data_IF_096743522733
#
_entry.id   IF_096743522733
#
_cell.length_a   1.000
_cell.length_b   1.000
_cell.length_c   1.000
_cell.angle_alpha   90.00
_cell.angle_beta   90.00
_cell.angle_gamma   90.00
#
_symmetry.space_group_name_H-M   'P 1'
#
loop_
_entity.id
_entity.type
_entity.pdbx_description
1 polymer ?
2 branched ?
3 water ?
#
# COMPACT_ATOMS: atom_id res chain seq x y z
N UNK A 1 2.18 -10.37 20.49
CA UNK A 1 1.21 -9.74 19.56
C UNK A 1 0.59 -8.52 20.20
N UNK A 2 0.12 -7.56 19.44
CA UNK A 2 -0.51 -6.39 19.98
C UNK A 2 -1.77 -6.11 19.21
N UNK A 3 -2.92 -6.04 19.86
CA UNK A 3 -4.15 -5.74 19.22
C UNK A 3 -4.42 -4.23 19.20
N UNK A 4 -4.78 -3.71 18.07
CA UNK A 4 -5.13 -2.31 17.85
C UNK A 4 -6.54 -2.22 17.29
N UNK A 5 -7.43 -1.55 18.02
CA UNK A 5 -8.79 -1.36 17.56
C UNK A 5 -9.11 0.15 17.38
N UNK A 6 -8.36 1.07 17.92
CA UNK A 6 -8.60 2.51 17.68
C UNK A 6 -8.50 2.71 16.18
N UNK A 7 -9.36 3.56 15.61
CA UNK A 7 -9.37 3.75 14.14
C UNK A 7 -8.00 4.16 13.57
N UNK A 8 -7.29 5.00 14.26
CA UNK A 8 -5.95 5.43 13.79
C UNK A 8 -4.89 4.96 14.76
N UNK A 9 -5.10 3.89 15.45
CA UNK A 9 -4.06 3.31 16.25
C UNK A 9 -2.95 2.72 15.43
N UNK A 10 -1.75 2.71 16.01
CA UNK A 10 -0.58 2.16 15.39
C UNK A 10 0.29 1.51 16.44
N UNK A 11 1.23 0.66 16.02
CA UNK A 11 2.28 0.12 16.85
C UNK A 11 3.45 -0.13 15.94
N UNK A 12 4.64 -0.29 16.55
CA UNK A 12 5.86 -0.55 15.82
C UNK A 12 6.18 -2.05 15.97
N UNK A 13 6.72 -2.65 14.89
CA UNK A 13 7.18 -4.00 14.91
C UNK A 13 8.63 -4.04 14.45
N UNK A 14 9.28 -5.05 15.07
CA UNK A 14 10.67 -5.36 15.01
C UNK A 14 11.54 -4.10 15.17
N UNK A 15 11.07 -3.09 15.88
CA UNK A 15 11.79 -1.82 15.95
C UNK A 15 12.15 -1.25 14.57
N UNK A 16 11.28 -1.53 13.56
CA UNK A 16 11.59 -1.09 12.23
C UNK A 16 10.37 -0.61 11.37
N UNK A 17 9.21 -1.13 11.58
CA UNK A 17 8.08 -0.77 10.73
C UNK A 17 6.94 -0.39 11.62
N UNK A 18 5.99 0.34 11.06
CA UNK A 18 4.75 0.71 11.74
C UNK A 18 3.63 -0.07 11.14
N UNK A 19 2.83 -0.68 12.02
CA UNK A 19 1.55 -1.29 11.69
C UNK A 19 0.45 -0.30 12.04
N UNK A 20 -0.42 0.00 11.10
CA UNK A 20 -1.49 0.97 11.26
C UNK A 20 -2.85 0.35 10.95
N UNK A 21 -3.81 0.57 11.86
CA UNK A 21 -5.18 0.15 11.62
C UNK A 21 -5.78 0.96 10.46
N UNK A 22 -5.56 2.26 10.50
CA UNK A 22 -5.84 3.18 9.40
C UNK A 22 -7.23 3.03 8.85
N UNK A 23 -8.19 3.14 9.77
CA UNK A 23 -9.59 2.90 9.45
C UNK A 23 -10.28 4.18 8.95
N UNK A 24 -9.77 4.69 7.83
CA UNK A 24 -10.07 6.05 7.43
C UNK A 24 -11.42 6.23 6.73
N UNK A 25 -12.04 5.15 6.31
CA UNK A 25 -13.25 5.16 5.49
C UNK A 25 -14.42 4.42 6.06
N UNK A 26 -14.52 4.21 7.36
CA UNK A 26 -15.54 3.41 7.95
C UNK A 26 -15.88 3.83 9.39
N UNK A 27 -17.18 3.80 9.67
CA UNK A 27 -17.70 4.02 10.97
C UNK A 27 -17.90 2.77 11.79
N UNK A 28 -17.55 1.62 11.28
CA UNK A 28 -17.76 0.32 11.93
C UNK A 28 -16.43 -0.20 12.50
N UNK A 29 -16.47 -1.03 13.52
CA UNK A 29 -15.22 -1.50 14.14
C UNK A 29 -14.28 -2.24 13.19
N UNK A 30 -13.02 -2.08 13.45
CA UNK A 30 -11.91 -2.81 12.81
C UNK A 30 -10.78 -2.98 13.79
N UNK A 31 -10.20 -4.18 13.86
CA UNK A 31 -9.06 -4.44 14.70
C UNK A 31 -7.98 -5.17 13.88
N UNK A 32 -6.74 -4.84 14.16
CA UNK A 32 -5.63 -5.57 13.61
C UNK A 32 -4.80 -6.01 14.79
N UNK A 33 -4.20 -7.20 14.67
CA UNK A 33 -3.29 -7.74 15.65
C UNK A 33 -1.92 -7.78 14.96
N UNK A 34 -1.02 -6.96 15.46
CA UNK A 34 0.36 -6.91 15.00
C UNK A 34 1.10 -8.11 15.55
N UNK A 35 1.92 -8.71 14.71
CA UNK A 35 2.89 -9.72 15.06
C UNK A 35 4.31 -9.12 14.90
N UNK A 36 5.38 -9.91 15.19
CA UNK A 36 6.71 -9.37 15.02
C UNK A 36 7.04 -9.11 13.56
N UNK A 37 6.31 -9.70 12.59
CA UNK A 37 6.68 -9.53 11.21
C UNK A 37 5.59 -8.98 10.30
N UNK A 38 4.40 -8.78 10.88
CA UNK A 38 3.31 -8.28 10.07
C UNK A 38 2.11 -8.05 10.94
N UNK A 39 0.93 -8.42 10.43
CA UNK A 39 -0.31 -8.25 11.18
C UNK A 39 -1.40 -9.13 10.57
N UNK A 40 -2.44 -9.36 11.34
CA UNK A 40 -3.65 -10.00 10.82
C UNK A 40 -4.85 -9.12 11.17
N UNK A 41 -5.79 -9.07 10.25
CA UNK A 41 -7.03 -8.35 10.45
C UNK A 41 -7.94 -9.25 11.25
N UNK A 42 -8.23 -8.87 12.49
CA UNK A 42 -8.97 -9.73 13.37
C UNK A 42 -10.43 -9.37 13.48
N UNK A 43 -10.83 -8.16 13.10
CA UNK A 43 -12.21 -7.76 13.04
C UNK A 43 -12.29 -6.72 11.93
N UNK A 44 -13.29 -6.77 11.09
CA UNK A 44 -13.42 -5.78 10.00
C UNK A 44 -14.90 -5.74 9.64
N UNK A 45 -15.63 -5.02 10.46
CA UNK A 45 -17.08 -4.95 10.35
C UNK A 45 -17.52 -3.98 9.29
N UNK A 46 -18.76 -4.17 8.85
CA UNK A 46 -19.29 -3.29 7.89
C UNK A 46 -18.89 -3.47 6.46
N UNK A 47 -19.59 -2.69 5.65
CA UNK A 47 -19.35 -2.66 4.21
C UNK A 47 -19.20 -1.21 3.77
N UNK A 48 -18.56 -1.06 2.65
CA UNK A 48 -18.48 0.25 2.00
C UNK A 48 -18.97 0.03 0.53
N UNK A 49 -19.76 0.91 -0.06
CA UNK A 49 -20.13 0.71 -1.47
C UNK A 49 -18.91 0.53 -2.34
N UNK A 50 -19.01 -0.44 -3.22
CA UNK A 50 -17.85 -0.90 -3.97
C UNK A 50 -17.42 0.03 -5.09
N UNK A 51 -18.17 1.07 -5.43
CA UNK A 51 -17.70 2.05 -6.39
C UNK A 51 -17.10 3.25 -5.66
N UNK A 52 -16.99 3.25 -4.35
CA UNK A 52 -16.46 4.39 -3.59
C UNK A 52 -15.20 4.00 -2.85
N UNK A 53 -14.80 4.81 -1.84
CA UNK A 53 -13.62 4.55 -1.03
C UNK A 53 -13.78 3.28 -0.26
N UNK A 54 -12.70 2.59 -0.02
CA UNK A 54 -12.77 1.40 0.83
C UNK A 54 -13.00 1.81 2.27
N UNK A 55 -13.15 0.81 3.15
CA UNK A 55 -13.33 1.08 4.54
C UNK A 55 -12.07 1.63 5.22
N UNK A 56 -10.88 1.28 4.70
CA UNK A 56 -9.68 1.36 5.46
C UNK A 56 -8.49 0.97 4.60
N UNK A 57 -7.30 1.18 5.14
CA UNK A 57 -6.06 0.63 4.57
C UNK A 57 -5.15 0.18 5.71
N UNK A 58 -5.56 -0.92 6.38
CA UNK A 58 -4.70 -1.54 7.39
C UNK A 58 -3.43 -2.01 6.68
N UNK A 59 -2.26 -1.70 7.24
CA UNK A 59 -1.00 -1.81 6.52
C UNK A 59 0.17 -1.72 7.45
N UNK A 60 1.31 -2.08 6.90
CA UNK A 60 2.62 -1.97 7.56
C UNK A 60 3.51 -1.11 6.64
N UNK A 61 4.34 -0.27 7.26
CA UNK A 61 5.14 0.62 6.41
C UNK A 61 6.50 0.94 7.00
N UNK A 62 7.39 1.33 6.04
CA UNK A 62 8.65 2.01 6.23
C UNK A 62 8.48 3.42 5.72
N UNK A 63 8.82 4.43 6.53
CA UNK A 63 8.80 5.81 6.14
C UNK A 63 7.90 6.65 7.02
N UNK A 64 7.42 7.74 6.45
CA UNK A 64 6.64 8.74 7.18
C UNK A 64 5.28 8.86 6.57
N UNK A 65 4.26 8.80 7.40
CA UNK A 65 2.84 8.87 6.99
C UNK A 65 2.14 9.76 8.03
N UNK A 66 1.72 10.95 7.65
CA UNK A 66 0.96 11.83 8.55
C UNK A 66 1.67 11.99 9.91
N UNK A 67 2.93 12.33 9.87
CA UNK A 67 3.86 12.55 10.99
C UNK A 67 4.38 11.31 11.66
N UNK A 68 3.81 10.16 11.36
CA UNK A 68 4.19 8.90 11.97
C UNK A 68 5.34 8.30 11.14
N UNK A 69 6.54 8.38 11.65
CA UNK A 69 7.71 7.87 10.92
C UNK A 69 8.22 6.64 11.57
N UNK A 70 8.46 5.59 10.82
CA UNK A 70 8.93 4.33 11.34
C UNK A 70 10.31 4.49 11.94
N UNK A 71 10.66 3.71 12.95
CA UNK A 71 11.92 3.94 13.70
C UNK A 71 13.13 3.87 12.79
N UNK A 72 13.95 4.93 12.87
CA UNK A 72 15.19 4.90 12.12
C UNK A 72 15.08 4.99 10.66
N UNK A 73 13.89 5.34 10.10
CA UNK A 73 13.77 5.30 8.66
C UNK A 73 14.71 6.29 7.97
N UNK A 74 15.25 5.98 6.81
CA UNK A 74 15.99 7.03 6.13
C UNK A 74 15.08 7.86 5.24
N UNK A 75 13.81 7.51 5.15
CA UNK A 75 12.89 8.29 4.32
C UNK A 75 12.44 9.51 5.10
N UNK A 76 12.06 10.58 4.41
CA UNK A 76 12.13 10.79 2.97
C UNK A 76 13.54 10.89 2.40
N UNK A 77 13.71 10.37 1.20
CA UNK A 77 15.01 10.37 0.52
C UNK A 77 14.77 10.78 -0.92
N UNK A 78 15.70 11.55 -1.48
CA UNK A 78 15.57 11.98 -2.87
C UNK A 78 15.89 10.82 -3.78
N UNK A 79 15.02 10.66 -4.79
CA UNK A 79 15.11 9.47 -5.67
C UNK A 79 16.41 9.31 -6.38
N UNK A 80 17.05 10.37 -6.77
CA UNK A 80 18.29 10.32 -7.52
C UNK A 80 19.44 9.92 -6.63
N UNK A 81 19.24 9.70 -5.35
CA UNK A 81 20.25 9.20 -4.44
C UNK A 81 20.02 7.67 -4.13
N UNK A 82 18.93 7.10 -4.63
CA UNK A 82 18.54 5.75 -4.28
C UNK A 82 19.12 4.77 -5.29
N UNK A 83 19.96 3.87 -4.80
CA UNK A 83 20.48 2.80 -5.62
C UNK A 83 19.52 1.64 -5.79
N UNK A 84 18.74 1.34 -4.82
CA UNK A 84 17.78 0.26 -4.79
C UNK A 84 16.85 0.41 -3.64
N UNK A 85 15.62 -0.09 -3.76
CA UNK A 85 14.62 -0.04 -2.70
C UNK A 85 13.94 -1.38 -2.60
N UNK A 86 14.64 -2.42 -2.22
CA UNK A 86 14.04 -3.76 -2.15
C UNK A 86 12.94 -3.83 -1.10
N UNK A 87 11.89 -4.56 -1.42
CA UNK A 87 10.83 -4.86 -0.51
C UNK A 87 10.36 -6.28 -0.77
N UNK A 88 9.85 -6.91 0.29
CA UNK A 88 9.25 -8.24 0.13
C UNK A 88 8.02 -8.37 1.04
N UNK A 89 7.16 -9.28 0.61
CA UNK A 89 5.91 -9.47 1.30
C UNK A 89 5.48 -10.92 1.14
N UNK A 90 4.78 -11.40 2.16
CA UNK A 90 4.00 -12.64 2.18
C UNK A 90 2.61 -12.31 2.68
N UNK A 91 1.62 -12.61 1.87
CA UNK A 91 0.23 -12.32 2.18
C UNK A 91 -0.55 -13.59 2.48
N UNK A 92 -1.51 -13.46 3.38
CA UNK A 92 -2.57 -14.43 3.66
C UNK A 92 -3.89 -13.89 3.17
N UNK A 93 -4.47 -14.56 2.20
CA UNK A 93 -5.74 -14.14 1.59
C UNK A 93 -6.89 -14.90 2.21
N UNK A 94 -8.06 -14.36 2.03
CA UNK A 94 -9.29 -15.01 2.50
C UNK A 94 -10.11 -15.37 1.26
N UNK A 95 -10.78 -16.53 1.33
CA UNK A 95 -11.69 -16.66 0.15
C UNK A 95 -12.86 -15.79 0.53
N UNK A 96 -13.47 -15.27 -0.51
CA UNK A 96 -14.55 -14.34 -0.51
C UNK A 96 -14.14 -13.01 0.05
N UNK A 97 -15.09 -12.29 0.63
CA UNK A 97 -14.97 -10.91 1.06
C UNK A 97 -14.81 -10.00 -0.19
N UNK A 98 -14.62 -8.70 -0.05
CA UNK A 98 -14.35 -7.81 -1.17
C UNK A 98 -13.19 -6.93 -0.76
N UNK A 99 -12.06 -7.05 -1.44
CA UNK A 99 -10.83 -6.37 -1.00
C UNK A 99 -9.82 -6.40 -2.08
N UNK A 100 -8.83 -5.53 -1.93
CA UNK A 100 -7.54 -5.72 -2.59
C UNK A 100 -6.46 -5.92 -1.51
N UNK A 101 -5.36 -6.52 -1.97
CA UNK A 101 -4.08 -6.54 -1.29
C UNK A 101 -3.17 -5.64 -2.08
N UNK A 102 -2.66 -4.58 -1.47
CA UNK A 102 -1.89 -3.60 -2.24
C UNK A 102 -0.81 -2.94 -1.44
N UNK A 103 0.24 -2.59 -2.21
CA UNK A 103 1.23 -1.62 -1.79
C UNK A 103 0.79 -0.19 -2.14
N UNK A 104 1.14 0.75 -1.29
CA UNK A 104 0.95 2.19 -1.44
C UNK A 104 2.31 2.84 -1.30
N UNK A 105 2.93 3.34 -2.38
CA UNK A 105 4.25 3.94 -2.41
C UNK A 105 4.04 5.43 -2.70
N UNK A 106 4.52 6.27 -1.85
CA UNK A 106 4.23 7.71 -1.94
C UNK A 106 5.47 8.50 -2.33
N UNK A 107 5.26 9.41 -3.29
CA UNK A 107 6.28 10.29 -3.82
C UNK A 107 5.84 11.72 -3.71
N UNK A 108 6.77 12.65 -3.55
CA UNK A 108 6.44 14.09 -3.43
C UNK A 108 7.62 14.90 -3.91
N UNK A 109 7.41 16.11 -4.42
CA UNK A 109 8.56 16.97 -4.74
C UNK A 109 9.33 17.51 -3.53
N UNK A 110 8.71 17.39 -2.36
CA UNK A 110 9.36 17.81 -1.13
C UNK A 110 9.64 16.62 -0.22
N UNK A 111 10.48 16.84 0.81
CA UNK A 111 10.81 15.77 1.79
C UNK A 111 9.69 15.69 2.78
N UNK A 112 8.54 15.27 2.29
CA UNK A 112 7.30 15.34 2.98
C UNK A 112 7.10 14.27 4.06
N UNK A 113 6.74 14.69 5.29
CA UNK A 113 6.49 13.81 6.41
C UNK A 113 5.07 13.85 6.94
N UNK A 114 4.28 14.78 6.40
CA UNK A 114 2.92 14.91 6.83
C UNK A 114 2.04 15.29 5.66
N UNK A 115 0.76 15.11 5.79
CA UNK A 115 -0.15 15.50 4.74
C UNK A 115 -0.16 14.60 3.51
N UNK A 116 -0.84 15.07 2.48
CA UNK A 116 -1.04 14.31 1.25
C UNK A 116 0.15 14.46 0.34
N UNK A 117 0.77 13.34 -0.05
CA UNK A 117 1.85 13.34 -1.03
C UNK A 117 1.26 13.44 -2.40
N UNK A 118 2.02 14.08 -3.32
CA UNK A 118 1.46 14.42 -4.61
C UNK A 118 1.20 13.18 -5.49
N UNK A 119 2.02 12.13 -5.41
CA UNK A 119 1.80 10.95 -6.24
C UNK A 119 1.77 9.68 -5.39
N UNK A 120 0.80 8.88 -5.82
CA UNK A 120 0.61 7.61 -5.17
C UNK A 120 0.78 6.51 -6.20
N UNK A 121 1.68 5.58 -5.89
CA UNK A 121 1.77 4.36 -6.67
C UNK A 121 1.06 3.27 -5.90
N UNK A 122 0.12 2.62 -6.54
CA UNK A 122 -0.53 1.46 -5.99
C UNK A 122 -0.09 0.22 -6.76
N UNK A 123 0.18 -0.84 -6.01
CA UNK A 123 0.49 -2.10 -6.67
C UNK A 123 -0.50 -3.09 -6.10
N UNK A 124 -1.42 -3.58 -6.93
CA UNK A 124 -2.45 -4.54 -6.50
C UNK A 124 -1.93 -5.95 -6.71
N UNK A 125 -1.64 -6.63 -5.61
CA UNK A 125 -1.23 -8.01 -5.60
C UNK A 125 -2.39 -8.95 -5.70
N UNK A 126 -3.60 -8.53 -5.30
CA UNK A 126 -4.77 -9.34 -5.43
C UNK A 126 -5.99 -8.42 -5.38
N UNK A 127 -7.05 -8.86 -6.01
CA UNK A 127 -8.33 -8.18 -6.17
C UNK A 127 -9.42 -9.26 -5.95
N UNK A 128 -10.35 -9.17 -5.03
CA UNK A 128 -11.49 -10.06 -4.96
C UNK A 128 -12.74 -9.18 -4.87
N UNK A 129 -13.73 -9.46 -5.74
CA UNK A 129 -14.95 -8.72 -5.77
C UNK A 129 -14.94 -7.60 -6.78
N UNK A 130 -16.07 -6.91 -6.87
CA UNK A 130 -16.29 -5.95 -7.96
C UNK A 130 -15.78 -4.55 -7.64
N UNK A 131 -14.45 -4.51 -7.59
CA UNK A 131 -13.70 -3.27 -7.32
C UNK A 131 -12.66 -3.01 -8.41
N UNK A 132 -12.25 -1.76 -8.55
CA UNK A 132 -11.21 -1.45 -9.55
C UNK A 132 -10.47 -0.25 -9.04
N UNK A 133 -9.33 0.05 -9.60
CA UNK A 133 -8.59 1.26 -9.22
C UNK A 133 -9.30 2.53 -9.58
N UNK A 134 -8.76 3.57 -8.99
CA UNK A 134 -9.04 4.97 -9.30
C UNK A 134 -8.74 5.26 -10.75
N UNK A 135 -9.63 5.97 -11.50
CA UNK A 135 -9.29 6.42 -12.80
C UNK A 135 -9.65 5.46 -13.94
N UNK A 136 -8.78 5.38 -14.91
CA UNK A 136 -8.98 4.66 -16.16
C UNK A 136 -7.87 3.68 -16.42
N UNK A 137 -8.09 2.55 -17.04
CA UNK A 137 -6.99 1.75 -17.54
C UNK A 137 -6.27 2.50 -18.64
N UNK A 138 -5.01 2.21 -18.82
CA UNK A 138 -4.17 2.77 -19.85
C UNK A 138 -3.61 1.73 -20.81
N UNK A 139 -3.23 0.59 -20.29
CA UNK A 139 -2.53 -0.44 -21.05
C UNK A 139 -1.79 -1.31 -20.06
N UNK A 140 -0.86 -2.12 -20.60
CA UNK A 140 -0.04 -2.96 -19.75
C UNK A 140 1.34 -2.36 -19.58
N UNK A 141 2.06 -2.80 -18.59
CA UNK A 141 3.47 -2.51 -18.37
C UNK A 141 4.16 -3.76 -17.84
N UNK A 142 5.39 -3.94 -18.15
CA UNK A 142 6.21 -4.97 -17.62
C UNK A 142 7.17 -4.33 -16.60
N UNK A 143 7.03 -4.74 -15.33
CA UNK A 143 7.83 -4.18 -14.27
C UNK A 143 8.27 -5.34 -13.38
N UNK A 144 9.62 -5.41 -13.16
CA UNK A 144 10.13 -6.45 -12.30
C UNK A 144 9.92 -7.86 -12.87
N UNK A 145 9.75 -8.01 -14.14
CA UNK A 145 9.56 -9.32 -14.73
C UNK A 145 8.14 -9.79 -14.72
N UNK A 146 7.23 -8.94 -14.30
CA UNK A 146 5.81 -9.29 -14.19
C UNK A 146 5.02 -8.32 -15.06
N UNK A 147 3.86 -8.73 -15.54
CA UNK A 147 2.98 -7.89 -16.32
C UNK A 147 1.92 -7.28 -15.37
N UNK A 148 1.58 -6.03 -15.63
CA UNK A 148 0.60 -5.27 -14.86
C UNK A 148 -0.35 -4.53 -15.79
N UNK A 149 -1.61 -4.44 -15.42
CA UNK A 149 -2.52 -3.51 -16.08
C UNK A 149 -2.36 -2.16 -15.33
N UNK A 150 -1.99 -1.13 -16.07
CA UNK A 150 -1.79 0.20 -15.53
C UNK A 150 -3.08 0.99 -15.58
N UNK A 151 -3.43 1.62 -14.48
CA UNK A 151 -4.52 2.56 -14.39
C UNK A 151 -3.96 3.90 -13.93
N UNK A 152 -4.58 4.99 -14.34
CA UNK A 152 -4.16 6.35 -13.94
C UNK A 152 -5.37 7.18 -13.63
N UNK A 153 -5.31 7.96 -12.60
CA UNK A 153 -6.30 8.98 -12.35
C UNK A 153 -5.92 9.81 -11.16
N UNK A 154 -6.93 10.42 -10.55
CA UNK A 154 -6.76 11.30 -9.42
C UNK A 154 -7.93 11.10 -8.46
N UNK A 155 -7.62 11.32 -7.19
CA UNK A 155 -8.64 11.16 -6.14
C UNK A 155 -9.09 12.49 -5.61
N UNK A 156 -8.69 13.60 -6.19
CA UNK A 156 -9.05 14.86 -5.62
C UNK A 156 -8.01 15.43 -4.74
N UNK A 157 -7.10 14.63 -4.27
CA UNK A 157 -6.02 15.04 -3.41
C UNK A 157 -4.65 14.89 -4.11
N UNK A 158 -4.50 13.80 -4.84
CA UNK A 158 -3.21 13.41 -5.38
C UNK A 158 -3.38 12.62 -6.70
N UNK A 159 -2.33 12.41 -7.45
CA UNK A 159 -2.31 11.55 -8.60
C UNK A 159 -2.24 10.09 -8.12
N UNK A 160 -2.81 9.18 -8.82
CA UNK A 160 -2.77 7.78 -8.51
C UNK A 160 -2.41 6.97 -9.75
N UNK A 161 -1.31 6.26 -9.71
CA UNK A 161 -0.90 5.34 -10.76
C UNK A 161 -0.96 3.96 -10.20
N UNK A 162 -1.76 3.09 -10.74
CA UNK A 162 -1.97 1.75 -10.22
C UNK A 162 -1.43 0.72 -11.20
N UNK A 163 -0.83 -0.33 -10.63
CA UNK A 163 -0.30 -1.50 -11.34
C UNK A 163 -1.06 -2.73 -10.82
N UNK A 164 -1.86 -3.36 -11.65
CA UNK A 164 -2.73 -4.40 -11.17
C UNK A 164 -2.25 -5.77 -11.68
N UNK A 165 -2.04 -6.70 -10.77
CA UNK A 165 -1.61 -8.05 -11.15
C UNK A 165 -2.71 -8.78 -11.91
N UNK A 166 -2.28 -9.66 -12.83
CA UNK A 166 -3.28 -10.47 -13.60
C UNK A 166 -3.95 -11.53 -12.76
N UNK A 167 -3.37 -11.99 -11.69
CA UNK A 167 -3.95 -12.96 -10.76
C UNK A 167 -3.19 -12.81 -9.46
N UNK A 168 -3.68 -13.49 -8.43
CA UNK A 168 -3.18 -13.30 -7.09
C UNK A 168 -1.70 -13.57 -6.97
N UNK A 169 -1.00 -12.65 -6.31
CA UNK A 169 0.41 -12.80 -5.90
C UNK A 169 0.48 -12.94 -4.40
N UNK A 170 0.73 -14.10 -3.86
CA UNK A 170 0.78 -14.25 -2.42
C UNK A 170 2.10 -13.93 -1.79
N UNK A 171 3.18 -13.84 -2.59
CA UNK A 171 4.47 -13.48 -2.06
C UNK A 171 5.33 -12.98 -3.18
N UNK A 172 6.17 -11.97 -2.90
CA UNK A 172 7.11 -11.51 -3.89
C UNK A 172 8.18 -10.71 -3.19
N UNK A 173 9.34 -10.66 -3.78
CA UNK A 173 10.39 -9.69 -3.49
C UNK A 173 10.68 -8.91 -4.76
N UNK A 174 10.83 -7.61 -4.66
CA UNK A 174 10.93 -6.74 -5.81
C UNK A 174 11.62 -5.44 -5.41
N UNK A 175 11.99 -4.65 -6.41
CA UNK A 175 12.59 -3.34 -6.19
C UNK A 175 11.52 -2.27 -6.39
N UNK A 176 11.19 -1.56 -5.31
CA UNK A 176 10.26 -0.45 -5.43
C UNK A 176 10.69 0.54 -6.48
N UNK A 177 12.03 0.72 -6.66
CA UNK A 177 12.51 1.66 -7.68
C UNK A 177 12.10 1.27 -9.07
N UNK A 178 11.84 0.02 -9.35
CA UNK A 178 11.38 -0.34 -10.69
C UNK A 178 10.04 0.31 -10.97
N UNK A 179 9.16 0.36 -9.97
CA UNK A 179 7.84 0.99 -10.13
C UNK A 179 7.96 2.51 -10.13
N UNK A 180 8.88 3.05 -9.31
CA UNK A 180 9.14 4.49 -9.32
C UNK A 180 9.64 4.90 -10.70
N UNK A 181 10.57 4.17 -11.29
CA UNK A 181 11.05 4.51 -12.61
C UNK A 181 9.91 4.53 -13.62
N UNK A 182 9.00 3.56 -13.56
CA UNK A 182 7.87 3.52 -14.53
C UNK A 182 6.98 4.73 -14.32
N UNK A 183 6.86 5.19 -13.09
CA UNK A 183 6.01 6.33 -12.76
C UNK A 183 6.61 7.65 -13.26
N UNK A 184 7.92 7.80 -13.03
CA UNK A 184 8.67 8.92 -13.61
C UNK A 184 8.55 8.93 -15.12
N UNK A 185 8.67 7.79 -15.73
CA UNK A 185 8.65 7.75 -17.17
C UNK A 185 7.28 8.20 -17.72
N UNK A 186 6.19 8.07 -16.93
CA UNK A 186 4.86 8.55 -17.35
C UNK A 186 4.61 10.00 -16.92
N UNK A 187 5.60 10.66 -16.31
CA UNK A 187 5.49 12.07 -15.97
C UNK A 187 4.82 12.37 -14.68
N UNK A 188 4.62 11.39 -13.81
CA UNK A 188 3.91 11.58 -12.54
C UNK A 188 4.83 11.76 -11.32
N UNK A 189 6.14 11.89 -11.61
CA UNK A 189 7.13 12.26 -10.66
C UNK A 189 8.40 12.60 -11.49
N UNK A 190 9.40 13.14 -10.81
CA UNK A 190 10.66 13.45 -11.41
C UNK A 190 11.78 12.81 -10.59
N UNK A 191 12.96 12.69 -11.22
CA UNK A 191 14.08 12.00 -10.58
C UNK A 191 14.57 12.75 -9.37
N UNK A 192 14.23 14.03 -9.14
CA UNK A 192 14.61 14.79 -7.97
C UNK A 192 13.45 14.91 -7.00
N UNK A 193 12.36 14.12 -7.15
CA UNK A 193 11.39 14.00 -6.08
C UNK A 193 11.92 13.11 -4.97
N UNK A 194 11.08 12.97 -3.91
CA UNK A 194 11.37 12.16 -2.74
C UNK A 194 10.44 10.99 -2.64
N UNK A 195 11.01 9.87 -2.22
CA UNK A 195 10.25 8.68 -1.73
C UNK A 195 9.99 8.92 -0.24
N UNK A 196 8.72 8.90 0.17
CA UNK A 196 8.38 9.21 1.58
C UNK A 196 7.87 8.05 2.36
N UNK A 197 7.27 7.04 1.75
CA UNK A 197 6.96 5.81 2.45
C UNK A 197 6.70 4.70 1.45
N UNK A 198 6.87 3.47 1.94
CA UNK A 198 6.57 2.21 1.28
C UNK A 198 5.65 1.45 2.24
N UNK A 199 4.40 1.23 1.82
CA UNK A 199 3.40 0.63 2.66
C UNK A 199 2.83 -0.61 1.98
N UNK A 200 2.39 -1.59 2.74
CA UNK A 200 1.73 -2.77 2.19
C UNK A 200 0.62 -3.20 3.13
N UNK A 201 -0.52 -3.55 2.56
CA UNK A 201 -1.64 -3.97 3.36
C UNK A 201 -2.80 -4.32 2.46
N UNK A 202 -4.01 -3.99 2.91
CA UNK A 202 -5.24 -4.30 2.25
C UNK A 202 -6.16 -3.14 2.24
N UNK A 203 -6.95 -3.03 1.16
CA UNK A 203 -8.16 -2.14 1.15
C UNK A 203 -9.40 -3.03 1.17
N UNK A 204 -10.08 -3.17 2.28
CA UNK A 204 -11.31 -3.96 2.32
C UNK A 204 -12.54 -3.06 2.13
N UNK A 205 -13.48 -3.57 1.30
CA UNK A 205 -14.80 -3.00 1.18
C UNK A 205 -15.87 -3.79 1.93
N UNK A 206 -15.78 -5.12 1.94
CA UNK A 206 -16.75 -5.97 2.62
C UNK A 206 -15.94 -6.99 3.38
N UNK A 207 -16.26 -7.14 4.66
CA UNK A 207 -15.59 -8.08 5.53
C UNK A 207 -14.08 -7.74 5.55
N UNK A 208 -13.23 -8.78 5.61
CA UNK A 208 -11.79 -8.59 5.71
C UNK A 208 -11.15 -9.30 6.86
N UNK A 209 -11.87 -9.71 7.86
CA UNK A 209 -11.26 -10.48 8.92
C UNK A 209 -10.59 -11.73 8.35
N UNK A 210 -9.39 -12.01 8.85
CA UNK A 210 -8.61 -13.16 8.37
C UNK A 210 -7.51 -12.76 7.42
N UNK A 211 -7.59 -11.61 6.76
CA UNK A 211 -6.51 -11.14 5.88
C UNK A 211 -5.26 -10.93 6.73
N UNK A 212 -4.10 -11.25 6.17
CA UNK A 212 -2.89 -11.09 6.93
C UNK A 212 -1.73 -10.68 6.05
N UNK A 213 -0.85 -9.85 6.58
CA UNK A 213 0.53 -9.68 6.11
C UNK A 213 1.37 -10.58 7.00
N UNK A 214 1.83 -11.70 6.48
CA UNK A 214 2.62 -12.63 7.24
C UNK A 214 4.02 -12.09 7.49
N UNK A 215 4.60 -11.42 6.52
CA UNK A 215 5.90 -10.83 6.68
C UNK A 215 6.03 -9.68 5.67
N UNK A 216 6.88 -8.74 6.03
CA UNK A 216 7.13 -7.58 5.20
C UNK A 216 8.54 -7.10 5.45
N UNK A 217 9.21 -6.65 4.41
CA UNK A 217 10.45 -5.93 4.56
C UNK A 217 10.50 -4.75 3.59
N UNK A 218 11.23 -3.69 3.92
CA UNK A 218 11.49 -2.59 3.02
C UNK A 218 12.76 -1.90 3.46
N UNK A 219 13.69 -1.68 2.55
CA UNK A 219 14.89 -0.93 2.76
C UNK A 219 15.06 0.01 1.59
N UNK A 220 15.66 1.15 1.83
CA UNK A 220 15.88 2.13 0.74
C UNK A 220 17.33 2.43 0.86
N UNK A 221 18.16 1.97 -0.09
CA UNK A 221 19.57 2.11 -0.13
C UNK A 221 20.09 3.24 -1.01
N UNK A 222 21.07 3.95 -0.46
CA UNK A 222 21.48 5.19 -1.12
C UNK A 222 22.93 5.15 -1.56
X LIG B 1 -5.88 4.94 -2.53
X LIG B 1 -6.25 6.38 -2.28
X LIG B 1 -5.47 6.91 -1.10
X LIG B 1 -5.69 6.03 0.13
X LIG B 1 -5.25 4.61 -0.22
X LIG B 1 -5.43 3.61 0.91
X LIG B 1 -6.70 4.33 -3.55
X LIG B 1 -5.94 8.24 -0.83
X LIG B 1 -4.77 6.48 1.14
X LIG B 1 -6.11 4.21 -1.32
X LIG B 1 -6.84 3.43 1.15
X LIG B 1 -5.92 7.15 -3.42
X LIG B 2 -4.64 5.39 -2.58
X LIG B 2 -5.47 6.63 -2.34
X LIG B 2 -5.05 7.19 -1.00
X LIG B 2 -5.24 6.18 0.09
X LIG B 2 -4.53 4.87 -0.23
X LIG B 2 -4.88 3.74 0.75
X LIG B 2 -5.88 8.36 -0.77
X LIG B 2 -4.50 6.71 1.23
X LIG B 2 -4.93 4.48 -1.54
X LIG B 2 -6.29 3.64 0.93
X LIG B 2 -5.18 7.56 -3.36
X LIG B 3 -4.27 6.83 3.56
X LIG B 3 -4.95 7.29 4.80
X LIG B 3 -5.65 8.62 4.59
X LIG B 3 -6.64 8.45 3.47
X LIG B 3 -7.49 9.67 3.19
X LIG B 3 -5.31 6.81 2.41
X LIG B 3 -3.76 5.53 3.74
X LIG B 3 -3.97 7.39 5.82
X LIG B 3 -6.38 8.99 5.76
X LIG B 3 -5.90 8.09 2.29
X LIG B 3 -6.83 10.72 2.66
X LIG B 3 -3.54 7.44 3.33
X LIG B 3 -5.62 6.62 5.07
X LIG B 3 -4.99 9.32 4.36
X LIG B 3 -7.24 7.70 3.68
X LIG B 3 -8.21 9.41 2.59
X LIG B 3 -7.89 9.94 4.03
X LIG B 3 -4.32 7.55 6.54
X LIG B 3 -6.10 10.48 2.39
X LIG B 4 -6.58 10.87 7.23
X LIG B 4 -5.82 11.74 8.19
X LIG B 4 -5.21 10.90 9.28
X LIG B 4 -4.40 9.77 8.62
X LIG B 4 -3.84 8.81 9.69
X LIG B 4 -5.68 9.81 6.65
X LIG B 4 -7.08 11.69 6.15
X LIG B 4 -6.70 12.74 8.78
X LIG B 4 -4.32 11.77 10.01
X LIG B 4 -5.25 9.02 7.73
X LIG B 4 -3.50 7.50 9.05
X LIG B 4 -7.33 10.44 7.68
X LIG B 4 -5.10 12.20 7.70
X LIG B 4 -5.90 10.54 9.87
X LIG B 4 -3.65 10.15 8.11
X LIG B 4 -3.05 9.18 10.10
X LIG B 4 -4.51 8.66 10.38
X LIG B 4 -4.92 10.23 6.21
X LIG B 4 -6.56 11.66 5.51
X LIG B 4 -6.35 13.48 8.73
X LIG B 4 -4.68 12.02 10.70
X LIG B 4 -3.19 7.64 8.30
#
# INVERSE_FOLDING_TARGET
DTTICEPFGTTTIQGRYVVQNNRWGSTAPQCVTATDTGFRVTQADGSAPTNGAPKSYPSVFNGCHYTNCSPGTDLPVRLDTVSAAPSSISYGFVDGAVYNASYDIWLDPTARTDGVNQTEIMIWFNRVGPIQPIGSPVGTASVGGRTWEVWSGGNGSNDVLSFVAPSAISGWSFDVMDFVRATVARGLAENDWYLTSVQAGFEPWQNGAGLAVNSFSSTVETGTPGGTDPGDPG
SHG C1 C2 C3 C4 C5 C6 O1 O3 O4 O5 O6 F2
G2F C1 C2 C3 C4 C5 C6 O3 O4 O5 O6 F2
BGC C2 C3 C4 C5 C6 C1 O2 O3 O4 O5 O6 H2 H3 H4 H5 H61 H62 HO3 HO6
BGC C2 C3 C4 C5 C6 C1 O2 O3 O4 O5 O6 H2 H3 H4 H5 H61 H62 H1 HO2 HO3 HO4 HO6
#
